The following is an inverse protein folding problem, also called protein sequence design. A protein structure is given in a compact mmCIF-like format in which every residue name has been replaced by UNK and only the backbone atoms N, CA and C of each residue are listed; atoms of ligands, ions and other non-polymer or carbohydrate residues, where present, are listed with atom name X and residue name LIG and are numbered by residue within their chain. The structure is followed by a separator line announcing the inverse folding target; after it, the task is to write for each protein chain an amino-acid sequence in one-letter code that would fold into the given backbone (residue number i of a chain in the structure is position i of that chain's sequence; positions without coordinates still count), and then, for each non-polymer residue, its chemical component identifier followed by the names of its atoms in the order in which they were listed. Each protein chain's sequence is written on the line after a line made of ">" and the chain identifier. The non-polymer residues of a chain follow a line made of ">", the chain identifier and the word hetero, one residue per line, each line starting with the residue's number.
data_IF_070488630605
#
_entry.id   IF_070488630605
#
_cell.length_a   1.000
_cell.length_b   1.000
_cell.length_c   1.000
_cell.angle_alpha   90.00
_cell.angle_beta   90.00
_cell.angle_gamma   90.00
#
_symmetry.space_group_name_H-M   'P 1'
#
loop_
_entity.id
_entity.type
_entity.pdbx_description
1 polymer ?
#
# COMPACT_ATOMS: atom_id res chain seq x y z
N UNK A 1 -0.90 -4.30 -21.29
CA UNK A 1 -2.22 -4.28 -21.59
C UNK A 1 -3.16 -4.36 -20.68
N UNK A 2 -3.81 -3.33 -20.64
CA UNK A 2 -4.92 -3.03 -19.51
C UNK A 2 -5.78 -4.62 -19.63
N UNK A 3 -5.76 -5.37 -18.39
CA UNK A 3 -6.65 -5.94 -18.17
C UNK A 3 -8.30 -5.44 -18.62
N UNK A 4 -9.13 -5.66 -19.40
CA UNK A 4 -10.40 -5.49 -19.09
C UNK A 4 -11.50 -5.75 -18.52
N UNK A 5 -11.31 -5.71 -17.28
CA UNK A 5 -12.16 -6.08 -16.14
C UNK A 5 -12.52 -5.99 -15.60
N UNK A 6 -13.81 -5.87 -15.43
CA UNK A 6 -14.81 -4.81 -14.56
C UNK A 6 -14.65 -5.23 -13.06
N UNK A 7 -13.98 -4.40 -12.43
CA UNK A 7 -14.61 -4.82 -11.06
C UNK A 7 -15.53 -5.54 -10.01
N UNK A 8 -16.59 -4.59 -10.56
CA UNK A 8 -18.07 -5.04 -10.17
C UNK A 8 -18.41 -6.29 -10.47
N UNK A 9 -17.52 -6.96 -11.34
CA UNK A 9 -17.95 -8.60 -11.56
C UNK A 9 -17.36 -9.50 -10.12
N UNK A 10 -16.48 -8.87 -9.64
CA UNK A 10 -15.81 -9.41 -8.63
C UNK A 10 -16.00 -9.39 -7.15
N UNK A 11 -16.43 -7.83 -7.14
CA UNK A 11 -16.75 -6.80 -5.81
C UNK A 11 -17.96 -6.18 -5.67
N UNK A 12 -18.75 -6.17 -5.05
CA UNK A 12 -19.85 -5.16 -4.13
C UNK A 12 -19.71 -4.05 -3.90
N UNK A 13 -20.28 -3.07 -3.82
CA UNK A 13 -20.16 -2.32 -3.40
C UNK A 13 -20.22 -2.09 -1.79
N UNK A 14 -18.90 -1.33 -0.93
CA UNK A 14 -19.21 -1.36 0.38
C UNK A 14 -20.02 -1.13 1.34
N UNK A 15 -21.55 -0.63 0.49
CA UNK A 15 -22.52 -0.21 1.02
C UNK A 15 -23.16 -1.50 0.78
N UNK A 16 -23.23 -2.21 0.30
CA UNK A 16 -24.05 -3.65 0.18
C UNK A 16 -23.48 -4.70 0.59
N UNK A 17 -22.00 -4.74 0.62
CA UNK A 17 -21.31 -5.96 0.82
C UNK A 17 -20.24 -5.45 1.82
N UNK A 18 -20.25 -5.08 3.04
CA UNK A 18 -19.32 -4.59 3.92
C UNK A 18 -17.96 -5.45 4.65
N UNK A 19 -18.07 -6.63 4.13
CA UNK A 19 -17.59 -7.57 4.27
C UNK A 19 -17.21 -8.82 2.87
N UNK A 20 -16.51 -9.03 2.55
CA UNK A 20 -16.01 -9.60 1.47
C UNK A 20 -14.62 -10.07 0.81
N UNK A 21 -14.42 -11.31 -0.03
CA UNK A 21 -13.38 -12.00 -0.18
C UNK A 21 -13.38 -12.23 -1.61
N UNK A 22 -12.06 -12.76 -1.99
CA UNK A 22 -12.21 -12.79 -3.72
C UNK A 22 -10.88 -13.65 -3.60
N UNK A 23 -10.85 -15.01 -4.57
CA UNK A 23 -9.39 -15.61 -4.97
C UNK A 23 -9.53 -15.27 -6.47
N UNK A 24 -8.43 -14.41 -6.90
CA UNK A 24 -8.39 -13.79 -8.68
C UNK A 24 -6.95 -13.82 -8.65
N UNK A 25 -6.68 -13.63 -10.06
CA UNK A 25 -5.25 -13.51 -10.64
C UNK A 25 -5.62 -11.78 -11.49
N UNK A 26 -7.09 -11.40 -11.49
CA UNK A 26 -7.62 -10.51 -12.17
C UNK A 26 -7.36 -9.01 -11.80
N UNK A 27 -8.06 -8.51 -10.43
CA UNK A 27 -7.39 -7.61 -9.90
C UNK A 27 -5.60 -7.43 -8.93
N UNK A 28 -5.42 -6.32 -9.31
CA UNK A 28 -4.14 -5.95 -8.19
C UNK A 28 -4.65 -5.13 -7.22
N UNK A 29 -4.19 -5.04 -6.30
CA UNK A 29 -3.91 -4.22 -4.57
C UNK A 29 -4.63 -2.65 -5.49
N UNK A 30 -3.77 -1.93 -5.96
CA UNK A 30 -3.97 -0.60 -6.71
C UNK A 30 -5.36 -0.80 -7.31
N UNK A 31 -6.10 -1.85 -8.21
CA UNK A 31 -7.18 -1.95 -8.69
C UNK A 31 -8.41 -1.63 -7.44
N UNK A 32 -7.93 -2.15 -6.21
CA UNK A 32 -8.77 -2.45 -5.26
C UNK A 32 -8.56 -0.90 -4.23
N UNK A 33 -7.48 -0.42 -4.10
CA UNK A 33 -7.50 0.95 -3.67
C UNK A 33 -8.24 1.78 -4.63
N UNK A 34 -8.20 2.14 -5.86
CA UNK A 34 -8.88 3.00 -6.50
C UNK A 34 -10.59 2.59 -6.69
N UNK A 35 -10.93 1.48 -6.84
CA UNK A 35 -12.18 1.20 -6.12
C UNK A 35 -12.60 1.68 -4.82
N UNK A 36 -11.96 1.45 -3.61
CA UNK A 36 -12.51 1.91 -2.37
C UNK A 36 -12.29 3.22 -2.32
N UNK A 37 -11.07 3.65 -3.43
CA UNK A 37 -10.97 5.45 -3.13
C UNK A 37 -12.39 6.21 -3.50
N UNK A 38 -12.74 5.76 -4.70
CA UNK A 38 -13.94 6.41 -5.47
C UNK A 38 -15.60 5.98 -4.73
N UNK A 39 -15.43 5.64 -3.83
CA UNK A 39 -16.68 5.10 -3.00
C UNK A 39 -16.21 6.08 -1.54
N UNK A 40 -15.39 5.96 -0.84
CA UNK A 40 -15.21 7.18 0.14
C UNK A 40 -14.82 8.31 -0.09
N UNK A 41 -14.06 8.47 -0.98
CA UNK A 41 -13.65 9.83 -1.34
C UNK A 41 -11.82 10.02 -0.70
N UNK A 42 -11.52 10.65 -0.46
CA UNK A 42 -10.51 11.26 -0.15
C UNK A 42 -9.81 10.39 1.41
N UNK A 43 -8.84 10.09 1.53
CA UNK A 43 -8.17 9.52 2.33
C UNK A 43 -7.14 9.32 2.83
N UNK A 44 -6.95 8.91 4.22
CA UNK A 44 -5.07 8.32 4.87
C UNK A 44 -5.06 7.30 4.22
N UNK A 45 -4.01 6.56 3.98
CA UNK A 45 -3.72 5.35 3.21
C UNK A 45 -2.50 4.30 4.63
N UNK A 46 -2.60 3.78 5.29
CA UNK A 46 -1.19 2.98 5.02
C UNK A 46 -1.08 1.55 4.35
N UNK A 47 -0.59 1.00 4.17
CA UNK A 47 0.21 0.03 3.32
C UNK A 47 1.43 -0.87 3.68
N UNK A 48 1.23 -2.05 3.94
CA UNK A 48 2.16 -2.65 4.20
C UNK A 48 2.83 -4.18 3.02
N UNK A 49 3.77 -4.22 2.62
CA UNK A 49 4.68 -5.16 1.59
C UNK A 49 5.27 -5.73 1.55
N UNK A 50 5.96 -6.92 1.07
CA UNK A 50 7.09 -7.60 1.20
C UNK A 50 7.78 -6.87 -0.45
N UNK A 51 7.18 -6.51 -1.13
CA UNK A 51 8.11 -6.08 -2.39
C UNK A 51 7.27 -5.06 -2.96
N UNK A 52 8.04 -4.39 -3.85
CA UNK A 52 7.55 -3.38 -4.77
C UNK A 52 7.60 -3.00 -6.06
N UNK A 53 6.89 -2.40 -7.00
CA UNK A 53 7.34 -2.83 -8.10
C UNK A 53 6.99 -0.99 -8.89
N UNK A 54 8.05 -0.59 -10.07
CA UNK A 54 7.76 0.44 -10.37
C UNK A 54 6.76 0.80 -11.15
N UNK A 55 6.25 -0.20 -11.60
CA UNK A 55 4.68 0.23 -11.86
C UNK A 55 3.72 0.07 -11.26
N UNK A 56 3.83 0.06 -10.10
CA UNK A 56 2.58 0.15 -8.87
C UNK A 56 3.06 1.94 -8.22
N UNK A 57 4.75 1.58 -8.33
CA UNK A 57 4.37 3.01 -7.88
C UNK A 57 3.89 4.34 -8.84
N UNK A 58 4.10 4.10 -10.23
CA UNK A 58 3.72 4.71 -11.30
C UNK A 58 2.13 4.99 -10.95
N UNK A 59 1.71 4.13 -10.89
CA UNK A 59 0.11 3.81 -10.75
C UNK A 59 -0.57 4.99 -9.10
N UNK A 60 0.24 4.26 -8.17
CA UNK A 60 0.22 5.41 -7.52
C UNK A 60 0.58 6.60 -7.42
N UNK A 61 1.13 7.44 -8.03
CA UNK A 61 1.39 8.73 -8.32
C UNK A 61 0.57 9.37 -9.04
N UNK A 62 -0.07 8.18 -10.04
CA UNK A 62 -1.52 9.12 -10.49
C UNK A 62 -2.64 8.91 -9.82
N UNK A 63 -2.86 8.40 -8.74
CA UNK A 63 -4.13 8.02 -7.80
C UNK A 63 -3.53 8.88 -6.56
N UNK A 64 -2.52 9.15 -6.48
CA UNK A 64 -2.04 10.49 -5.37
C UNK A 64 -2.82 12.07 -5.85
N UNK A 65 -2.63 11.83 -7.43
CA UNK A 65 -2.51 13.34 -8.22
C UNK A 65 -4.17 13.39 -8.50
N UNK A 66 -5.15 12.47 -8.44
CA UNK A 66 -5.89 12.55 -8.16
C UNK A 66 -6.87 13.52 -7.17
N UNK A 67 -5.72 13.66 -5.95
CA UNK A 67 -6.34 14.48 -4.76
C UNK A 67 -6.73 13.32 -3.91
N UNK A 68 -7.53 12.22 -3.96
CA UNK A 68 -7.57 11.48 -2.77
C UNK A 68 -6.82 10.82 -2.62
N UNK A 69 -5.71 11.28 -1.97
CA UNK A 69 -5.04 10.79 -0.54
C UNK A 69 -4.56 11.73 -0.10
N UNK A 70 -4.96 11.76 0.87
CA UNK A 70 -4.25 13.00 2.23
C UNK A 70 -3.06 12.59 2.42
N UNK A 71 -2.56 11.26 2.90
CA UNK A 71 -1.27 11.02 2.96
C UNK A 71 -0.98 9.67 3.13
N UNK A 72 0.39 9.19 2.85
CA UNK A 72 0.31 7.61 2.29
C UNK A 72 1.31 7.33 3.29
N UNK A 73 1.28 6.38 4.29
CA UNK A 73 2.48 5.34 4.71
C UNK A 73 2.56 4.03 4.47
N UNK A 74 3.70 3.60 3.71
CA UNK A 74 4.69 2.82 3.31
C UNK A 74 5.53 1.70 4.18
N UNK A 75 4.92 0.61 3.88
CA UNK A 75 6.11 -0.53 5.54
C UNK A 75 6.54 -1.43 4.00
N UNK A 76 8.26 -1.39 4.09
CA UNK A 76 8.97 -2.55 3.04
C UNK A 76 9.24 -3.36 3.82
N UNK A 77 9.44 -4.40 3.06
CA UNK A 77 10.93 -5.54 3.59
C UNK A 77 11.86 -4.81 3.55
N UNK A 78 12.90 -5.42 4.35
CA UNK A 78 14.24 -5.15 4.05
C UNK A 78 15.05 -5.53 3.58
N UNK A 79 14.30 -6.73 2.94
CA UNK A 79 15.04 -7.76 1.53
C UNK A 79 15.00 -7.12 0.50
N UNK A 80 13.78 -6.34 0.38
CA UNK A 80 13.26 -5.11 -0.68
C UNK A 80 14.35 -4.25 -1.12
N UNK A 81 15.28 -3.73 -0.48
CA UNK A 81 16.08 -2.63 -0.07
C UNK A 81 16.68 -2.45 -1.28
N UNK A 82 17.10 -3.25 -1.88
CA UNK A 82 17.89 -3.24 -3.05
C UNK A 82 17.54 -2.68 -4.07
N UNK A 83 16.23 -3.07 -4.35
CA UNK A 83 15.02 -3.16 -5.47
C UNK A 83 14.35 -1.67 -5.34
N UNK A 84 13.98 -0.99 -3.93
CA UNK A 84 13.37 0.13 -3.61
C UNK A 84 14.40 1.14 -3.89
N UNK A 85 16.05 1.08 -3.45
CA UNK A 85 17.03 2.23 -3.59
C UNK A 85 17.00 2.19 -4.99
N UNK A 86 16.71 1.41 -5.88
CA UNK A 86 16.95 1.82 -7.40
C UNK A 86 15.44 2.67 -7.94
N UNK A 87 14.55 2.59 -6.92
CA UNK A 87 13.32 3.43 -7.28
C UNK A 87 13.01 4.52 -6.33
N UNK A 88 14.07 5.00 -5.92
CA UNK A 88 14.44 5.95 -4.72
C UNK A 88 13.83 7.07 -4.93
N UNK A 89 14.48 7.33 -5.89
CA UNK A 89 14.17 9.46 -6.71
C UNK A 89 12.66 9.35 -7.26
N UNK A 90 11.83 8.24 -7.31
CA UNK A 90 10.49 8.13 -7.70
C UNK A 90 9.69 7.91 -6.04
N UNK A 91 10.12 7.09 -5.31
CA UNK A 91 9.49 6.88 -3.84
C UNK A 91 9.03 8.29 -3.10
N UNK A 92 10.80 9.32 -3.34
CA UNK A 92 10.65 9.99 -2.47
C UNK A 92 10.01 11.44 -3.05
N UNK A 93 9.90 11.69 -4.24
CA UNK A 93 8.72 12.28 -4.84
C UNK A 93 7.07 11.99 -4.77
N UNK A 94 6.55 10.53 -4.33
CA UNK A 94 5.34 10.30 -4.44
C UNK A 94 5.13 9.62 -2.99
N UNK A 95 5.98 8.96 -2.53
CA UNK A 95 5.82 8.26 -0.94
C UNK A 95 6.75 9.42 0.06
N UNK A 96 6.21 10.37 0.86
CA UNK A 96 7.44 10.87 1.63
C UNK A 96 7.38 10.06 3.00
N UNK A 97 6.52 9.27 3.21
CA UNK A 97 5.97 8.69 4.43
C UNK A 97 6.60 7.10 4.10
N UNK A 98 8.08 6.62 3.65
CA UNK A 98 8.36 5.16 3.55
C UNK A 98 8.95 4.51 4.59
N UNK A 99 8.82 3.78 5.45
CA UNK A 99 9.27 2.73 6.42
C UNK A 99 9.90 1.55 5.58
N UNK A 100 11.01 0.92 5.90
CA UNK A 100 12.08 -0.22 6.04
C UNK A 100 11.91 -1.49 7.56
N UNK A 101 11.35 -2.16 7.43
CA UNK A 101 10.99 -3.17 8.53
C UNK A 101 11.17 -4.40 8.09
N UNK A 102 11.28 -5.68 8.87
CA UNK A 102 11.12 -7.03 9.11
C UNK A 102 9.81 -7.40 8.86
N UNK A 103 9.33 -7.29 7.67
CA UNK A 103 7.29 -7.46 7.05
C UNK A 103 7.18 -8.22 6.20
N UNK A 104 6.71 -8.93 6.20
CA UNK A 104 5.90 -10.41 5.38
C UNK A 104 4.45 -10.03 5.14
N UNK A 105 3.47 -8.78 5.84
CA UNK A 105 2.47 -8.73 6.22
C UNK A 105 1.81 -7.90 4.58
N UNK A 106 0.70 -7.87 4.15
CA UNK A 106 0.38 -7.35 2.88
C UNK A 106 -1.06 -7.17 3.58
N UNK A 107 -0.98 -5.71 3.83
CA UNK A 107 -2.32 -5.12 4.49
C UNK A 107 -2.28 -3.59 3.62
N UNK A 108 -3.67 -3.21 3.62
CA UNK A 108 -3.82 -1.87 3.15
C UNK A 108 -4.73 -1.51 3.94
N UNK A 109 -5.07 -0.47 4.53
CA UNK A 109 -5.94 0.40 5.69
C UNK A 109 -6.22 1.70 4.98
N UNK A 110 -7.54 2.16 4.81
CA UNK A 110 -8.07 3.55 4.16
C UNK A 110 -8.72 4.19 5.28
N UNK A 111 -8.46 5.03 5.78
CA UNK A 111 -9.42 5.81 6.40
C UNK A 111 -9.81 7.04 5.84
N UNK A 112 -10.82 7.40 5.43
CA UNK A 112 -11.72 8.04 4.65
C UNK A 112 -12.06 9.62 6.09
N UNK A 113 -11.69 10.68 5.10
CA UNK A 113 -12.11 11.99 5.79
C UNK A 113 -13.51 11.91 6.24
N UNK A 114 -14.35 11.37 5.62
CA UNK A 114 -15.94 11.19 6.21
C UNK A 114 -16.31 10.34 7.08
N UNK A 115 -14.68 9.50 7.74
CA UNK A 115 -15.10 8.51 8.56
C UNK A 115 -15.19 7.28 7.94
N UNK A 116 -14.98 6.73 7.16
CA UNK A 116 -15.17 5.24 6.95
C UNK A 116 -13.69 4.38 7.28
N UNK A 117 -13.70 3.48 7.52
CA UNK A 117 -12.85 2.31 7.69
C UNK A 117 -12.94 1.63 7.13
N UNK A 118 -11.32 0.97 5.84
CA UNK A 118 -11.59 -0.21 5.30
C UNK A 118 -10.41 -0.94 5.48
N UNK A 119 -10.54 -1.82 5.82
CA UNK A 119 -9.04 -2.81 5.97
C UNK A 119 -9.40 -4.15 4.61
N UNK A 120 -8.17 -4.50 3.72
CA UNK A 120 -7.55 -4.90 3.37
C UNK A 120 -6.71 -5.79 3.82
N UNK A 121 -7.07 -7.12 3.30
CA UNK A 121 -5.73 -8.23 3.95
C UNK A 121 -5.45 -9.44 2.42
N UNK A 122 -4.20 -9.40 2.02
CA UNK A 122 -4.02 -9.84 0.81
C UNK A 122 -2.90 -10.57 0.78
N UNK A 123 -2.88 -11.91 0.42
CA UNK A 123 -1.37 -12.17 -0.18
C UNK A 123 -0.72 -11.70 -1.52
N UNK A 124 -1.52 -10.55 -2.31
CA UNK A 124 -0.51 -10.11 -2.90
C UNK A 124 0.29 -9.21 -2.42
N UNK A 125 1.66 -8.95 -2.81
CA UNK A 125 2.15 -7.82 -2.94
C UNK A 125 1.85 -6.82 -4.00
N UNK A 126 2.95 -5.93 -3.68
CA UNK A 126 3.27 -4.23 -4.41
C UNK A 126 3.53 -4.37 -6.11
N UNK A 127 3.06 -5.65 -6.28
CA UNK A 127 3.85 -6.05 -7.62
C UNK A 127 2.89 -6.85 -8.73
N UNK A 128 3.33 -6.12 -10.27
CA UNK A 128 2.43 -7.17 -11.06
C UNK A 128 2.65 -8.65 -10.75
N UNK A 129 1.65 -9.50 -10.42
CA UNK A 129 1.50 -10.83 -10.43
C UNK A 129 0.35 -11.14 -11.64
N UNK A 130 0.82 -12.94 -12.10
CA UNK A 130 0.07 -13.20 -12.69
C UNK A 130 -0.68 -14.62 -12.15
N UNK A 131 -0.58 -14.84 -10.81
CA UNK A 131 -0.79 -15.68 -9.56
C UNK A 131 -2.34 -15.54 -9.13
N UNK A 132 -3.58 -16.36 -8.63
CA UNK A 132 -4.38 -16.27 -8.09
C UNK A 132 -4.18 -15.68 -6.99
N UNK A 133 -4.26 -14.86 -6.48
CA UNK A 133 -3.90 -14.08 -5.08
C UNK A 133 -5.83 -13.98 -4.14
N UNK A 134 -5.56 -14.59 -2.69
CA UNK A 134 -6.57 -14.03 -2.09
C UNK A 134 -6.76 -13.01 -1.53
N UNK A 135 -8.20 -11.91 -1.12
CA UNK A 135 -7.88 -10.87 -0.51
C UNK A 135 -9.46 -10.77 0.13
N UNK A 136 -9.37 -10.20 1.27
CA UNK A 136 -10.95 -10.04 2.27
C UNK A 136 -10.59 -8.16 2.66
N UNK A 137 -11.78 -8.16 1.65
CA UNK A 137 -12.00 -6.49 2.63
C UNK A 137 -13.23 -6.22 3.35
N UNK A 138 -12.90 -5.34 4.40
CA UNK A 138 -13.48 -5.05 5.62
C UNK A 138 -13.74 -3.86 6.02
N UNK A 139 -15.22 -3.65 6.12
CA UNK A 139 -15.30 -2.13 6.66
C UNK A 139 -15.53 -2.25 8.10
N UNK A 140 -15.17 -3.08 9.45
CA UNK A 140 -15.24 -3.23 10.54
C UNK A 140 -14.16 -2.23 11.19
N UNK A 141 -14.79 -1.22 12.00
CA UNK A 141 -14.26 -0.59 12.61
C UNK A 141 -13.02 -1.37 13.65
N UNK A 142 -14.01 -2.40 14.36
CA UNK A 142 -12.47 -2.89 15.25
C UNK A 142 -11.16 -3.62 14.38
N UNK A 143 -11.73 -4.47 13.85
CA UNK A 143 -11.17 -4.76 12.13
C UNK A 143 -9.46 -4.25 11.74
N UNK A 144 -10.47 -2.77 11.58
CA UNK A 144 -9.36 -1.33 11.33
C UNK A 144 -8.73 -1.09 12.19
N UNK A 145 -9.19 -0.77 13.55
CA UNK A 145 -8.18 -0.46 14.87
C UNK A 145 -7.37 -1.27 15.17
N UNK A 146 -7.59 -2.75 15.33
CA UNK A 146 -6.78 -3.76 15.76
C UNK A 146 -5.43 -3.70 14.64
N UNK A 147 -5.68 -3.32 13.33
CA UNK A 147 -4.79 -3.73 12.60
C UNK A 147 -3.88 -2.59 12.55
N UNK A 148 -4.67 -1.50 12.36
CA UNK A 148 -4.21 0.12 12.61
C UNK A 148 -3.21 0.01 13.83
N UNK A 149 -3.53 -0.38 14.69
CA UNK A 149 -2.26 -0.11 16.18
C UNK A 149 -1.25 -1.05 15.68
N UNK A 150 -1.45 -2.26 15.18
CA UNK A 150 -0.22 -3.04 14.87
C UNK A 150 0.67 -2.81 13.70
N UNK A 151 0.06 -2.09 12.53
CA UNK A 151 0.90 -1.13 11.38
C UNK A 151 1.67 -0.08 12.24
N UNK A 152 0.89 0.62 13.21
CA UNK A 152 1.82 1.88 13.64
C UNK A 152 3.05 1.78 14.76
N UNK A 153 2.90 0.43 15.40
CA UNK A 153 3.45 -0.25 16.17
C UNK A 153 4.85 -0.76 15.06
N UNK A 154 4.73 -1.53 14.21
CA UNK A 154 5.19 -2.18 13.56
C UNK A 154 6.25 -0.54 12.70
N UNK A 155 5.74 0.45 12.44
CA UNK A 155 6.27 1.85 12.12
C UNK A 155 6.94 2.65 13.18
N UNK A 156 6.50 2.39 14.13
CA UNK A 156 7.14 3.18 15.47
C UNK A 156 8.39 2.77 15.99
N UNK A 157 8.48 1.22 16.54
CA UNK A 157 9.19 0.65 16.98
C UNK A 157 10.15 -0.89 16.60
N UNK A 158 9.73 -0.94 15.13
CA UNK A 158 10.63 -1.92 14.62
C UNK A 158 10.54 -1.45 13.13
N UNK A 159 10.91 -0.15 12.77
CA UNK A 159 11.02 0.01 11.55
C UNK A 159 12.06 1.05 11.31
N UNK A 160 12.54 1.47 10.18
CA UNK A 160 13.57 2.55 9.97
C UNK A 160 12.99 3.59 8.73
N UNK A 161 12.96 4.95 8.99
CA UNK A 161 12.56 5.49 7.71
C UNK A 161 13.27 5.88 6.67
N UNK A 162 12.72 5.08 4.89
CA UNK A 162 13.70 5.11 4.30
C UNK A 162 14.80 6.22 3.82
N UNK A 163 14.02 7.62 4.39
CA UNK A 163 15.23 8.98 4.30
C UNK A 163 16.41 8.73 5.28
N UNK A 164 16.25 8.14 6.13
CA UNK A 164 17.89 7.50 7.07
C UNK A 164 18.70 6.79 6.45
N UNK A 165 18.29 6.05 5.83
CA UNK A 165 19.31 5.18 4.94
C UNK A 165 20.04 5.10 3.72
N UNK A 166 18.74 6.24 3.23
CA UNK A 166 19.21 7.14 2.18
C UNK A 166 21.09 7.76 2.46
N UNK A 167 20.33 8.72 3.24
CA UNK A 167 21.10 9.81 3.91
C UNK A 167 22.82 9.34 4.61
N UNK A 168 22.53 8.03 5.38
CA UNK A 168 23.27 7.11 5.46
C UNK A 168 24.42 6.99 4.76
N UNK A 169 23.83 6.12 3.63
CA UNK A 169 24.65 5.84 2.29
C UNK A 169 25.15 7.05 1.25
N UNK A 170 24.46 8.06 1.19
CA UNK A 170 25.28 9.12 0.64
C UNK A 170 26.83 9.51 1.63
N UNK A 171 26.54 9.80 2.64
CA UNK A 171 27.36 10.16 3.89
C UNK A 171 28.62 9.21 3.79
N UNK A 172 28.47 7.69 4.23
CA UNK A 172 29.35 6.64 3.15
C UNK A 172 30.11 6.77 2.15
N UNK A 173 29.61 7.61 1.07
CA UNK A 173 30.28 7.86 -0.21
C UNK A 173 31.40 8.89 -0.43
N UNK A 174 30.46 9.56 0.35
CA UNK A 174 31.81 10.75 0.44
C UNK A 174 32.33 10.50 0.83
N UNK A 175 32.62 9.81 2.33
CA UNK A 175 33.94 9.51 3.41
C UNK A 175 34.61 8.83 2.44
N UNK A 176 34.84 8.07 1.48
CA UNK A 176 35.35 7.30 0.65
C UNK A 176 36.18 7.58 -0.76
N UNK A 177 35.75 9.36 -0.74
CA UNK A 177 36.14 9.62 -1.78
C UNK A 177 37.26 11.06 -0.57
#
# INVERSE_FOLDING_TARGET
>A
MKRNINIDDILKPLSECPHQAYLSNALQVADVLEWILGQVGKAEIWQTSFSISEEFLRRLFFIEKSGNISAFNLVLDHKATNKTLKLWAFITQTMKRTYLADNHSKILLVQAESGEQISVVTSQNLTRGNRHESTFISTSPDIFNTLHTSVMDLIKNHSVPLSDLFQQRINAAGANN
#
